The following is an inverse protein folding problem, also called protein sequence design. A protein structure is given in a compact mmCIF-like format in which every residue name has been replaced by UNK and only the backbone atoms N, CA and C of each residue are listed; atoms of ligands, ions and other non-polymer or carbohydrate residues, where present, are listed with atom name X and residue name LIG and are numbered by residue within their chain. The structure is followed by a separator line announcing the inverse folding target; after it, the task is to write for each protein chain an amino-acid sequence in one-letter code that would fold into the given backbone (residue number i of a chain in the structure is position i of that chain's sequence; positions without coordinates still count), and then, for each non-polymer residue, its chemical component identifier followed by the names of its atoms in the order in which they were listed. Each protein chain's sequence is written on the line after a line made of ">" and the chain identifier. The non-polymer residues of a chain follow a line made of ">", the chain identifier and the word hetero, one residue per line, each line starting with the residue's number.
data_IF_417319288668
#
_entry.id   IF_417319288668
#
_cell.length_a   1.000
_cell.length_b   1.000
_cell.length_c   1.000
_cell.angle_alpha   90.00
_cell.angle_beta   90.00
_cell.angle_gamma   90.00
#
_symmetry.space_group_name_H-M   'P 1'
#
loop_
_entity.id
_entity.type
_entity.pdbx_description
1 polymer ?
#
# COMPACT_ATOMS: atom_id res chain seq x y z
N UNK A 1 -21.92 -46.64 45.29
CA UNK A 1 -21.37 -45.20 45.54
C UNK A 1 -20.60 -45.36 44.35
N UNK A 2 -19.43 -46.06 44.38
CA UNK A 2 -18.74 -46.30 43.32
C UNK A 2 -18.71 -46.00 41.57
N UNK A 3 -19.67 -46.30 41.41
CA UNK A 3 -20.40 -45.57 39.77
C UNK A 3 -21.23 -44.36 40.21
N UNK A 4 -21.85 -43.96 40.78
CA UNK A 4 -22.63 -42.01 41.08
C UNK A 4 -21.19 -41.82 41.23
N UNK A 5 -20.24 -41.59 41.96
CA UNK A 5 -18.25 -41.01 41.70
C UNK A 5 -18.15 -41.05 40.38
N UNK A 6 -17.84 -41.96 39.99
CA UNK A 6 -17.82 -41.97 38.38
C UNK A 6 -18.48 -40.95 37.76
N UNK A 7 -19.81 -41.15 37.64
CA UNK A 7 -20.56 -39.79 36.53
C UNK A 7 -20.26 -38.41 37.20
N UNK A 8 -20.17 -38.04 38.43
CA UNK A 8 -19.78 -36.87 39.00
C UNK A 8 -18.35 -36.83 38.81
N UNK A 9 -17.55 -37.40 38.59
CA UNK A 9 -15.99 -37.28 38.20
C UNK A 9 -16.51 -37.03 36.52
N UNK A 10 -16.79 -37.43 35.98
CA UNK A 10 -17.01 -36.88 34.45
C UNK A 10 -17.97 -35.63 33.84
N UNK A 11 -18.65 -35.31 35.06
CA UNK A 11 -19.62 -34.24 34.69
C UNK A 11 -18.34 -33.01 35.45
N UNK A 12 -17.47 -32.70 36.27
CA UNK A 12 -16.57 -32.27 36.85
C UNK A 12 -15.45 -31.71 35.58
N UNK A 13 -15.36 -32.57 35.11
CA UNK A 13 -14.01 -32.43 33.76
C UNK A 13 -15.01 -32.04 32.91
N UNK A 14 -16.29 -32.39 32.53
CA UNK A 14 -17.17 -31.65 31.73
C UNK A 14 -17.27 -30.15 31.12
N UNK A 15 -17.67 -29.90 33.14
CA UNK A 15 -17.40 -28.24 33.01
C UNK A 15 -16.42 -27.49 33.17
N UNK A 16 -14.90 -27.90 33.26
CA UNK A 16 -13.52 -27.27 33.41
C UNK A 16 -13.48 -26.78 32.00
N UNK A 17 -14.22 -27.46 30.54
CA UNK A 17 -13.79 -26.56 29.57
C UNK A 17 -14.00 -25.52 28.81
N UNK A 18 -15.01 -24.88 29.35
CA UNK A 18 -15.12 -22.91 29.13
C UNK A 18 -14.14 -22.70 28.77
N UNK A 19 -13.43 -22.53 28.41
CA UNK A 19 -12.16 -21.64 27.97
C UNK A 19 -13.08 -20.47 27.78
N UNK A 20 -12.87 -19.38 28.85
CA UNK A 20 -13.25 -18.05 28.74
C UNK A 20 -12.21 -17.06 27.55
N UNK A 21 -12.23 -17.60 26.62
CA UNK A 21 -11.71 -16.36 25.55
C UNK A 21 -12.24 -15.33 25.54
N UNK A 22 -11.55 -14.61 26.43
CA UNK A 22 -11.45 -13.07 26.45
C UNK A 22 -11.25 -13.02 24.96
N UNK A 23 -12.64 -12.31 24.00
CA UNK A 23 -12.62 -12.01 22.86
C UNK A 23 -11.43 -10.91 22.70
N UNK A 24 -10.08 -10.75 22.63
CA UNK A 24 -9.75 -9.97 22.33
C UNK A 24 -9.47 -9.11 21.15
N UNK A 25 -10.97 -8.26 20.87
CA UNK A 25 -11.29 -7.27 20.13
C UNK A 25 -9.71 -6.33 19.90
N UNK A 26 -9.35 -7.25 18.86
CA UNK A 26 -7.68 -6.36 18.45
C UNK A 26 -8.38 -5.59 17.35
N UNK A 27 -9.03 -4.81 17.64
CA UNK A 27 -9.60 -3.49 16.61
C UNK A 27 -8.29 -2.81 16.95
N UNK A 28 -7.71 -2.40 15.38
CA UNK A 28 -6.67 -1.90 15.19
C UNK A 28 -7.37 -0.51 15.52
N UNK A 29 -6.16 0.18 16.44
CA UNK A 29 -6.43 1.50 17.44
C UNK A 29 -5.31 2.85 16.64
N UNK A 30 -4.28 2.01 15.49
CA UNK A 30 -3.82 3.05 15.24
C UNK A 30 -4.23 3.79 13.76
N UNK A 31 -4.27 5.13 13.66
CA UNK A 31 -4.75 5.81 12.95
C UNK A 31 -4.69 5.33 11.30
N UNK A 32 -5.84 4.95 10.46
CA UNK A 32 -5.98 4.11 9.71
C UNK A 32 -4.70 5.03 8.24
N UNK A 33 -4.36 3.89 8.15
CA UNK A 33 -3.11 4.38 6.84
C UNK A 33 -3.10 3.82 5.52
N UNK A 34 -2.80 4.71 4.29
CA UNK A 34 -2.40 4.20 3.00
C UNK A 34 -0.88 4.13 2.76
N UNK A 35 -0.44 2.64 2.11
CA UNK A 35 0.76 2.47 1.86
C UNK A 35 1.18 1.73 0.26
N UNK A 36 2.30 1.59 -0.31
CA UNK A 36 2.28 1.52 -1.57
C UNK A 36 2.88 -0.54 -0.99
N UNK A 37 2.30 -1.23 -1.65
CA UNK A 37 2.50 -2.79 -1.46
C UNK A 37 3.75 -2.84 -1.93
N UNK A 38 4.14 -2.54 -2.77
CA UNK A 38 5.54 -2.47 -4.00
C UNK A 38 6.44 -2.06 -2.66
N UNK A 39 6.89 -0.75 -1.94
CA UNK A 39 7.44 -0.60 -1.10
C UNK A 39 7.22 -1.42 0.28
N UNK A 40 6.62 -2.22 0.56
CA UNK A 40 6.88 -3.11 1.52
C UNK A 40 7.30 -4.29 1.36
N UNK A 41 6.93 -5.16 0.27
CA UNK A 41 7.86 -6.11 -0.24
C UNK A 41 8.91 -5.52 -1.08
N UNK A 42 9.05 -5.08 -1.58
CA UNK A 42 10.24 -4.72 -2.84
C UNK A 42 11.46 -4.35 -1.98
N UNK A 43 12.83 -4.60 -1.88
CA UNK A 43 14.47 -3.75 -1.71
C UNK A 43 14.30 -2.80 -2.28
N UNK A 44 14.82 -1.85 -1.10
CA UNK A 44 14.32 -0.41 -1.15
C UNK A 44 15.45 0.18 -2.03
N UNK A 45 15.69 0.91 -2.97
CA UNK A 45 17.19 1.50 -3.92
C UNK A 45 17.87 2.20 -3.07
N UNK A 46 19.43 1.71 -3.05
CA UNK A 46 20.47 2.49 -2.42
C UNK A 46 20.15 4.20 -2.27
N UNK A 47 20.57 4.30 -0.69
CA UNK A 47 20.03 5.79 -0.13
C UNK A 47 18.95 6.00 0.04
N UNK A 48 17.90 5.31 -0.67
CA UNK A 48 16.37 5.76 -0.58
C UNK A 48 15.56 4.88 0.05
N UNK A 49 14.21 5.64 0.87
CA UNK A 49 13.44 5.09 1.24
C UNK A 49 12.36 4.34 0.67
N UNK A 50 12.33 4.45 -0.66
CA UNK A 50 11.35 3.02 -1.26
C UNK A 50 12.10 2.54 -2.58
N UNK A 51 11.33 1.71 -3.08
CA UNK A 51 12.08 1.32 -4.71
C UNK A 51 12.25 1.86 -5.41
N UNK A 52 13.07 1.44 -6.60
CA UNK A 52 12.94 2.00 -8.16
C UNK A 52 12.64 1.23 -9.19
N UNK A 53 11.43 0.61 -9.31
CA UNK A 53 10.73 -0.20 -10.34
C UNK A 53 11.76 -0.50 -11.24
N UNK A 54 12.24 -0.92 -12.61
CA UNK A 54 12.66 -0.77 -13.78
C UNK A 54 11.36 -0.95 -14.45
N UNK A 55 10.91 0.35 -15.63
CA UNK A 55 10.36 0.31 -16.26
C UNK A 55 10.88 0.78 -17.75
N UNK A 56 10.21 0.01 -18.84
CA UNK A 56 10.55 0.38 -20.25
C UNK A 56 9.91 1.66 -20.69
N UNK A 57 10.66 2.89 -21.18
CA UNK A 57 9.93 3.89 -22.14
C UNK A 57 8.86 2.86 -23.01
N UNK A 58 7.66 3.78 -22.79
CA UNK A 58 6.73 3.81 -23.43
C UNK A 58 5.71 2.41 -23.06
N UNK A 59 5.93 2.01 -21.97
CA UNK A 59 5.76 1.04 -21.42
C UNK A 59 4.02 1.05 -21.34
N UNK A 60 3.42 2.41 -20.94
CA UNK A 60 2.06 2.95 -20.60
C UNK A 60 1.46 2.82 -19.34
N UNK A 61 0.68 2.59 -19.17
CA UNK A 61 -0.26 2.47 -18.10
C UNK A 61 0.18 1.35 -16.66
N UNK A 62 0.95 1.99 -16.17
CA UNK A 62 1.63 1.22 -15.13
C UNK A 62 0.70 1.30 -13.33
N UNK A 63 0.34 0.24 -13.38
CA UNK A 63 -0.79 -0.16 -12.14
C UNK A 63 -0.33 -0.47 -10.74
N UNK A 64 0.02 0.18 -9.81
CA UNK A 64 0.83 -0.42 -8.26
C UNK A 64 -0.37 -0.07 -7.32
N UNK A 65 -0.27 -1.34 -6.56
CA UNK A 65 -1.04 -1.41 -5.51
C UNK A 65 -1.08 -0.96 -4.33
N UNK A 66 -2.05 -0.21 -3.93
CA UNK A 66 -2.18 0.67 -2.28
C UNK A 66 -2.99 -0.46 -1.31
N UNK A 67 -2.37 -0.86 -0.18
CA UNK A 67 -3.33 -1.21 1.24
C UNK A 67 -3.41 0.25 1.72
N UNK A 68 -4.90 -0.43 2.08
CA UNK A 68 -5.51 0.09 3.11
C UNK A 68 -5.29 -0.24 4.75
N UNK A 69 -4.38 0.10 5.49
CA UNK A 69 -3.71 -0.42 7.33
C UNK A 69 -4.84 -0.19 8.02
N UNK A 70 -6.18 -0.46 8.04
CA UNK A 70 -7.23 -0.15 9.41
C UNK A 70 -8.64 -1.04 8.88
N UNK A 71 -9.18 -0.32 9.89
CA UNK A 71 -11.29 -1.19 9.02
C UNK A 71 -11.42 -0.51 7.89
N UNK A 72 -11.97 -1.77 6.98
CA UNK A 72 -12.55 -1.51 5.69
C UNK A 72 -13.28 -0.52 6.11
N UNK A 73 -13.58 -0.06 5.09
CA UNK A 73 -15.00 1.63 4.90
C UNK A 73 -15.91 0.76 4.44
N UNK A 74 -17.06 1.44 4.70
CA UNK A 74 -18.55 0.76 4.33
C UNK A 74 -18.63 1.41 2.70
N UNK A 75 -17.76 2.98 2.20
CA UNK A 75 -18.24 3.50 1.22
C UNK A 75 -16.94 3.49 0.46
N UNK A 76 -16.87 4.01 -0.64
CA UNK A 76 -15.71 4.23 -1.19
C UNK A 76 -14.31 5.55 -0.94
N UNK A 77 -13.33 5.29 -0.78
CA UNK A 77 -12.38 6.36 -0.41
C UNK A 77 -11.47 6.46 -1.53
N UNK A 78 -11.52 8.13 -2.00
CA UNK A 78 -10.63 8.87 -3.09
C UNK A 78 -9.34 9.46 -2.32
N UNK A 79 -8.47 8.25 -3.02
CA UNK A 79 -6.67 8.31 -2.66
C UNK A 79 -6.63 9.80 -3.33
N UNK A 80 -5.68 10.61 -2.72
CA UNK A 80 -4.81 11.73 -3.44
C UNK A 80 -2.97 10.74 -3.64
N UNK A 81 -2.64 11.41 -4.75
CA UNK A 81 -1.40 10.90 -4.62
C UNK A 81 -0.19 12.39 -5.57
N UNK A 82 0.80 12.31 -5.22
CA UNK A 82 1.34 13.02 -6.25
C UNK A 82 2.67 13.11 -6.56
N UNK A 83 3.92 14.11 -7.51
CA UNK A 83 5.05 13.93 -7.39
C UNK A 83 5.99 14.18 -6.64
N UNK A 84 6.64 13.57 -5.86
CA UNK A 84 7.79 13.88 -5.11
C UNK A 84 8.90 14.07 -6.18
N UNK A 85 8.61 15.84 -6.24
CA UNK A 85 9.36 17.07 -6.93
C UNK A 85 11.10 16.60 -6.60
N UNK A 86 11.50 16.78 -5.41
CA UNK A 86 12.37 16.96 -4.81
C UNK A 86 13.48 15.42 -5.36
N UNK A 87 12.81 14.49 -5.99
CA UNK A 87 13.27 12.54 -6.03
C UNK A 87 13.36 12.49 -7.63
N UNK A 88 12.13 13.58 -8.52
CA UNK A 88 11.74 13.22 -9.46
C UNK A 88 12.90 13.64 -10.28
N UNK A 89 12.88 12.88 -11.39
CA UNK A 89 13.81 13.64 -12.68
C UNK A 89 13.28 13.63 -14.13
N UNK A 90 11.87 12.31 -13.75
CA UNK A 90 11.29 12.59 -15.04
C UNK A 90 10.15 14.27 -15.07
N UNK A 91 9.75 14.11 -15.99
CA UNK A 91 9.02 15.36 -16.98
C UNK A 91 7.50 15.15 -17.60
N UNK A 92 6.97 15.17 -16.42
CA UNK A 92 5.29 15.39 -17.01
C UNK A 92 5.12 15.81 -18.27
N UNK A 93 4.08 14.82 -19.06
CA UNK A 93 3.92 15.31 -20.16
C UNK A 93 4.90 15.04 -21.56
N UNK A 94 6.45 15.03 -21.07
CA UNK A 94 7.38 14.38 -21.04
C UNK A 94 7.67 12.55 -21.16
N UNK A 95 7.84 12.31 -20.22
CA UNK A 95 8.18 10.62 -19.92
C UNK A 95 6.90 10.40 -19.20
N UNK A 96 5.77 11.02 -18.28
CA UNK A 96 5.09 10.24 -17.77
C UNK A 96 3.73 11.22 -17.46
N UNK A 97 2.22 10.70 -17.61
CA UNK A 97 1.23 11.54 -17.07
C UNK A 97 0.41 10.65 -15.64
N UNK A 98 0.17 11.81 -14.74
CA UNK A 98 0.17 11.56 -13.75
C UNK A 98 -1.69 11.20 -13.67
N UNK A 99 -2.48 11.43 -14.69
CA UNK A 99 -3.96 10.66 -14.77
C UNK A 99 -4.73 11.55 -13.53
N UNK A 100 -4.49 12.28 -13.03
CA UNK A 100 -5.23 13.98 -12.10
C UNK A 100 -5.10 13.24 -10.67
N UNK A 101 -3.74 12.18 -10.58
CA UNK A 101 -3.39 12.39 -8.79
C UNK A 101 -4.26 11.91 -8.27
N UNK A 102 -5.33 10.65 -8.42
CA UNK A 102 -6.26 10.11 -7.19
C UNK A 102 -6.41 8.83 -7.75
N UNK A 103 -6.86 8.05 -7.12
CA UNK A 103 -7.00 6.68 -7.10
C UNK A 103 -8.45 5.74 -6.18
N UNK A 104 -9.22 5.37 -6.37
CA UNK A 104 -10.32 4.79 -5.08
C UNK A 104 -9.85 3.50 -4.92
N UNK A 105 -10.08 3.21 -4.03
CA UNK A 105 -10.30 2.54 -3.06
C UNK A 105 -11.44 1.90 -3.12
N UNK A 106 -12.25 1.11 -3.24
CA UNK A 106 -13.67 0.41 -3.23
C UNK A 106 -14.64 0.23 -1.58
N UNK A 107 -15.80 0.21 -1.69
CA UNK A 107 -16.26 -0.09 -0.65
C UNK A 107 -15.91 -1.35 -0.35
N UNK A 108 -15.81 -1.47 1.45
CA UNK A 108 -15.67 -3.18 1.85
C UNK A 108 -14.16 -3.51 1.43
N UNK A 109 -13.40 -2.87 0.70
CA UNK A 109 -12.08 -3.13 -0.10
C UNK A 109 -10.76 -2.77 1.26
N UNK A 110 -9.85 -3.60 1.03
CA UNK A 110 -8.16 -2.92 1.90
C UNK A 110 -7.75 -2.52 0.72
N UNK A 111 -7.67 -2.08 -0.60
CA UNK A 111 -6.61 -2.50 -1.59
C UNK A 111 -7.17 -1.90 -2.72
N UNK A 112 -7.12 -0.37 -3.40
CA UNK A 112 -7.01 0.20 -4.41
C UNK A 112 -5.76 0.35 -5.18
N UNK A 113 -5.74 1.03 -6.08
CA UNK A 113 -5.00 0.79 -7.63
C UNK A 113 -4.23 2.46 -7.95
N UNK A 114 -3.07 2.40 -7.53
CA UNK A 114 -2.57 3.74 -8.12
C UNK A 114 -2.27 3.60 -9.69
N UNK A 115 -2.55 4.59 -10.83
CA UNK A 115 -2.18 4.60 -11.72
C UNK A 115 -1.70 5.71 -12.56
N UNK A 116 -0.25 5.44 -13.28
CA UNK A 116 0.62 6.40 -14.00
C UNK A 116 0.85 5.96 -15.54
N UNK A 117 0.71 6.35 -16.63
CA UNK A 117 1.16 6.46 -17.76
C UNK A 117 2.44 6.83 -18.25
N UNK A 118 3.17 5.98 -18.02
CA UNK A 118 4.51 5.78 -19.02
C UNK A 118 4.64 6.25 -20.23
N UNK A 119 4.87 7.39 -20.94
CA UNK A 119 4.50 7.87 -22.06
C UNK A 119 6.21 7.46 -23.02
N UNK A 120 5.78 7.08 -24.20
CA UNK A 120 6.70 7.14 -25.32
C UNK A 120 7.97 8.39 -25.87
N UNK A 121 8.65 8.50 -24.54
CA UNK A 121 9.30 10.10 -24.46
C UNK A 121 10.60 10.40 -24.40
N UNK A 122 10.55 11.46 -25.11
CA UNK A 122 12.22 11.59 -25.52
C UNK A 122 13.20 11.33 -24.37
N UNK A 123 14.60 10.70 -24.79
CA UNK A 123 15.79 10.41 -23.43
C UNK A 123 16.03 11.37 -23.01
N UNK A 124 16.93 11.48 -21.83
CA UNK A 124 17.28 13.09 -21.32
C UNK A 124 18.31 12.79 -22.20
N UNK A 125 18.87 14.42 -21.99
CA UNK A 125 20.19 15.25 -23.11
C UNK A 125 21.28 14.35 -22.85
N UNK A 126 21.84 13.76 -21.35
CA UNK A 126 22.74 12.89 -21.30
C UNK A 126 23.18 12.16 -22.36
N UNK A 127 24.33 12.17 -22.88
CA UNK A 127 24.93 10.59 -23.64
C UNK A 127 25.15 9.99 -22.73
N UNK A 128 25.40 9.44 -21.34
CA UNK A 128 26.04 8.36 -21.00
C UNK A 128 24.64 7.75 -19.79
N UNK A 129 24.01 8.43 -19.25
CA UNK A 129 22.53 7.93 -18.81
C UNK A 129 21.26 7.72 -19.49
N UNK A 130 20.80 6.95 -19.93
CA UNK A 130 19.56 6.97 -20.19
C UNK A 130 18.01 6.77 -19.72
N UNK A 131 18.23 7.10 -18.08
CA UNK A 131 16.79 6.77 -17.16
C UNK A 131 16.72 7.68 -16.39
N UNK A 132 15.67 8.47 -16.45
CA UNK A 132 14.88 9.05 -15.38
C UNK A 132 14.26 8.39 -14.73
N UNK A 133 13.96 9.06 -13.45
CA UNK A 133 13.45 8.64 -12.08
C UNK A 133 11.80 9.26 -12.16
N UNK A 134 11.32 8.41 -11.76
CA UNK A 134 9.58 9.42 -11.18
C UNK A 134 9.35 8.79 -10.03
N UNK A 135 9.31 9.56 -8.93
CA UNK A 135 8.59 8.80 -7.70
C UNK A 135 7.10 9.78 -7.38
N UNK A 136 6.54 8.28 -7.19
CA UNK A 136 5.00 8.89 -6.65
C UNK A 136 4.96 8.98 -4.54
N UNK A 137 4.11 10.28 -4.44
CA UNK A 137 3.67 9.84 -2.83
C UNK A 137 2.74 10.08 -2.66
N UNK A 138 2.09 9.34 -1.79
CA UNK A 138 0.72 9.10 -1.25
C UNK A 138 0.59 10.37 -0.36
N UNK A 139 -0.64 10.89 -0.27
CA UNK A 139 -1.49 12.23 0.19
C UNK A 139 -2.55 11.60 1.52
N UNK A 140 -2.52 10.83 1.33
CA UNK A 140 -4.16 10.43 1.68
C UNK A 140 -5.66 10.85 1.11
N UNK A 141 -6.60 10.97 2.12
CA UNK A 141 -7.97 11.38 1.55
C UNK A 141 -7.85 12.71 1.88
N UNK A 142 -7.32 12.98 3.00
CA UNK A 142 -7.01 14.85 3.37
C UNK A 142 -8.15 15.09 4.11
N UNK A 143 -8.86 13.59 5.23
CA UNK A 143 -9.04 13.82 6.25
C UNK A 143 -8.66 12.77 7.18
N UNK A 144 -9.34 11.72 7.61
CA UNK A 144 -8.76 10.31 8.84
C UNK A 144 -7.38 9.20 8.11
N UNK A 145 -8.08 9.20 7.01
CA UNK A 145 -6.82 8.43 6.07
C UNK A 145 -5.47 9.28 5.43
N UNK A 146 -4.67 8.92 6.23
CA UNK A 146 -2.85 9.25 6.01
C UNK A 146 -2.45 8.69 5.35
N UNK A 147 -0.86 9.03 4.75
CA UNK A 147 0.03 8.44 4.55
C UNK A 147 0.62 7.42 5.54
N UNK A 148 1.43 6.43 5.08
CA UNK A 148 2.17 5.21 6.20
C UNK A 148 3.69 6.43 5.47
N UNK A 149 4.36 6.73 6.95
CA UNK A 149 6.00 7.48 6.72
C UNK A 149 6.34 6.42 6.20
N UNK A 150 6.45 5.81 6.41
CA UNK A 150 7.52 4.50 6.10
C UNK A 150 6.95 3.95 4.61
N UNK A 151 6.08 3.85 4.23
CA UNK A 151 5.84 3.32 2.80
C UNK A 151 4.69 4.08 1.87
N UNK A 152 4.93 5.40 1.77
CA UNK A 152 4.18 6.22 1.36
C UNK A 152 4.53 6.80 0.26
N UNK A 153 6.32 6.59 -0.25
CA UNK A 153 6.67 6.33 -1.44
C UNK A 153 6.95 5.26 -2.57
N UNK A 154 6.61 5.09 -3.73
CA UNK A 154 7.07 4.12 -4.53
C UNK A 154 7.85 4.88 -6.28
N UNK A 155 8.96 4.89 -6.80
CA UNK A 155 9.72 5.52 -7.61
C UNK A 155 9.64 4.39 -8.76
N UNK A 156 9.33 4.59 -9.95
CA UNK A 156 9.74 4.26 -11.18
C UNK A 156 11.17 4.52 -11.69
N UNK A 157 12.01 3.92 -12.34
CA UNK A 157 13.45 3.90 -13.08
C UNK A 157 12.79 3.48 -14.60
N UNK A 158 12.30 4.82 -15.35
CA UNK A 158 11.93 4.29 -16.77
C UNK A 158 13.52 4.11 -17.34
N UNK A 159 13.74 3.72 -18.45
CA UNK A 159 14.78 3.07 -19.00
C UNK A 159 14.29 3.74 -20.60
N UNK A 160 15.47 4.00 -21.47
CA UNK A 160 15.31 4.51 -22.83
C UNK A 160 16.21 3.58 -23.71
#
# INVERSE_FOLDING_TARGET
>A
MKTLLRFMLIGFILFTQTSCFEESDFLWNKKTVVEFQATVVTSLAVGKTYPLLPIKNGAGNQTTQVNLVGPQRSKEEVIKFSVDKDNTTAVEGVHYNLKGGTFTIPANSSLGNCVVEVLNGTPPTSTTTKTVDLVLTLEGNGSDISPNENYKKVGYRISF
#
